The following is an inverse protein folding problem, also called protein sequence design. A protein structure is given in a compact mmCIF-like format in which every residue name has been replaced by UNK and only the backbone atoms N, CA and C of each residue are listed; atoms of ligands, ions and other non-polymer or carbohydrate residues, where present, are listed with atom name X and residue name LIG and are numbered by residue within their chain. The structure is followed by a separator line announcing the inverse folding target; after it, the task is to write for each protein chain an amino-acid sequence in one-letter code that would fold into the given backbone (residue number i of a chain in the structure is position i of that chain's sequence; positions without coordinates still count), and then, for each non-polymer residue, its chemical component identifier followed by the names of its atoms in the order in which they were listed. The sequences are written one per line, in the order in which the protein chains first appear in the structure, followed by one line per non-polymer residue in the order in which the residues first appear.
data_IF_530128280431
#
_entry.id   IF_530128280431
#
_cell.length_a   1.000
_cell.length_b   1.000
_cell.length_c   1.000
_cell.angle_alpha   90.00
_cell.angle_beta   90.00
_cell.angle_gamma   90.00
#
_symmetry.space_group_name_H-M   'P 1'
#
loop_
_entity.id
_entity.type
_entity.pdbx_description
1 polymer ?
#
# COMPACT_ATOMS: atom_id res chain seq x y z
N UNK A 1 -28.41 2.67 39.42
CA UNK A 1 -27.34 3.87 38.32
C UNK A 1 -26.96 4.39 39.10
N UNK A 2 -25.92 4.53 38.94
CA UNK A 2 -24.97 5.57 39.72
C UNK A 2 -25.39 7.14 39.30
N UNK A 3 -25.93 8.07 40.34
CA UNK A 3 -26.53 9.73 39.70
C UNK A 3 -25.18 10.43 39.48
N UNK A 4 -25.44 11.28 39.08
CA UNK A 4 -24.44 12.55 38.52
C UNK A 4 -23.59 13.20 39.75
N UNK A 5 -24.54 13.48 40.94
CA UNK A 5 -23.81 14.00 41.90
C UNK A 5 -23.50 13.30 43.00
N UNK A 6 -23.74 11.70 42.96
CA UNK A 6 -22.65 10.93 44.36
C UNK A 6 -21.49 10.75 44.12
N UNK A 7 -21.01 10.17 44.94
CA UNK A 7 -19.42 10.06 45.38
C UNK A 7 -19.14 9.09 44.16
N UNK A 8 -18.01 9.22 43.66
CA UNK A 8 -17.31 8.49 42.26
C UNK A 8 -17.00 7.04 43.07
N UNK A 9 -16.95 6.15 42.11
CA UNK A 9 -16.64 4.61 42.56
C UNK A 9 -15.16 4.48 42.57
N UNK A 10 -14.28 5.60 41.98
CA UNK A 10 -13.31 5.18 41.39
C UNK A 10 -11.85 5.18 42.87
N UNK A 11 -12.57 6.06 44.03
CA UNK A 11 -11.80 6.10 44.65
C UNK A 11 -11.61 7.55 45.37
N UNK A 12 -11.59 8.50 44.58
CA UNK A 12 -11.11 9.58 44.21
C UNK A 12 -11.67 10.66 45.00
N UNK A 13 -12.76 10.23 46.09
CA UNK A 13 -13.69 10.81 47.05
C UNK A 13 -14.40 11.61 46.15
N UNK A 14 -14.14 11.81 44.96
CA UNK A 14 -15.20 13.37 43.79
C UNK A 14 -16.69 12.82 43.69
N UNK A 15 -17.20 14.20 43.44
CA UNK A 15 -18.08 13.55 42.33
C UNK A 15 -18.40 12.99 41.63
N UNK A 16 -19.48 11.96 40.72
CA UNK A 16 -19.72 11.35 39.61
C UNK A 16 -18.97 12.42 38.25
N UNK A 17 -20.01 13.81 38.36
CA UNK A 17 -19.86 14.35 37.62
C UNK A 17 -18.66 15.23 37.02
N UNK A 18 -18.04 15.53 38.29
CA UNK A 18 -16.83 16.40 38.22
C UNK A 18 -15.51 15.11 38.35
N UNK A 19 -15.69 14.09 37.74
CA UNK A 19 -14.48 12.54 37.75
C UNK A 19 -14.52 12.00 36.88
N UNK A 20 -14.91 10.50 37.12
CA UNK A 20 -15.26 9.99 35.76
C UNK A 20 -15.98 10.15 34.89
N UNK A 21 -16.98 10.81 34.66
CA UNK A 21 -18.06 11.27 34.10
C UNK A 21 -17.29 12.52 32.91
N UNK A 22 -16.42 13.25 33.82
CA UNK A 22 -16.03 14.45 32.83
C UNK A 22 -14.76 13.78 32.08
N UNK A 23 -14.12 12.63 32.73
CA UNK A 23 -12.70 12.35 31.67
C UNK A 23 -13.30 11.16 30.63
N UNK A 24 -14.32 10.59 30.58
CA UNK A 24 -15.49 9.76 29.43
C UNK A 24 -15.78 10.91 28.71
N UNK A 25 -16.05 11.85 29.08
CA UNK A 25 -16.80 13.10 28.09
C UNK A 25 -15.16 13.49 27.30
N UNK A 26 -14.04 13.83 28.04
CA UNK A 26 -13.40 14.21 27.41
C UNK A 26 -12.83 13.13 26.16
N UNK A 27 -12.80 11.84 26.48
CA UNK A 27 -12.12 10.94 25.49
C UNK A 27 -13.08 10.68 24.65
N UNK A 28 -14.40 10.72 24.87
CA UNK A 28 -15.35 11.08 23.69
C UNK A 28 -15.04 12.57 22.57
N UNK A 29 -14.91 14.07 23.34
CA UNK A 29 -14.21 14.63 22.45
C UNK A 29 -13.44 14.34 21.89
N UNK A 30 -12.39 13.93 22.37
CA UNK A 30 -10.78 13.65 21.49
C UNK A 30 -10.86 12.43 20.38
N UNK A 31 -11.86 11.63 20.64
CA UNK A 31 -12.00 10.61 19.50
C UNK A 31 -12.52 11.26 18.57
N UNK A 32 -13.93 12.18 19.20
CA UNK A 32 -14.21 12.95 18.04
C UNK A 32 -13.37 13.72 16.96
N UNK A 33 -12.98 14.65 17.53
CA UNK A 33 -11.64 15.76 16.74
C UNK A 33 -10.56 14.57 16.02
N UNK A 34 -10.47 13.47 16.45
CA UNK A 34 -9.64 12.41 15.51
C UNK A 34 -9.79 11.89 14.66
N UNK A 35 -11.68 12.10 14.46
CA UNK A 35 -12.22 11.42 13.75
C UNK A 35 -12.57 12.40 12.33
N UNK A 36 -12.71 13.54 12.49
CA UNK A 36 -13.03 14.89 11.98
C UNK A 36 -11.87 15.01 11.06
N UNK A 37 -10.55 15.22 12.12
CA UNK A 37 -9.32 15.33 11.58
C UNK A 37 -8.35 14.49 10.30
N UNK A 38 -9.36 13.13 10.47
CA UNK A 38 -8.89 12.10 9.60
C UNK A 38 -9.54 12.44 7.98
N UNK A 39 -10.79 12.58 8.31
CA UNK A 39 -12.35 13.11 7.36
C UNK A 39 -11.90 14.27 6.53
N UNK A 40 -10.96 15.31 7.09
CA UNK A 40 -10.76 16.43 7.02
C UNK A 40 -9.37 15.89 5.81
N UNK A 41 -8.58 15.18 6.29
CA UNK A 41 -7.06 14.69 6.00
C UNK A 41 -7.38 14.42 4.30
N UNK A 42 -8.33 13.19 4.50
CA UNK A 42 -8.81 12.51 3.26
C UNK A 42 -9.68 13.45 2.39
N UNK A 43 -10.18 14.21 2.83
CA UNK A 43 -10.75 14.99 1.46
C UNK A 43 -9.88 15.75 1.08
N UNK A 44 -8.44 16.15 2.09
CA UNK A 44 -8.17 17.40 1.26
C UNK A 44 -7.23 16.25 0.43
N UNK A 45 -6.43 14.83 0.48
CA UNK A 45 -5.44 14.68 -0.02
C UNK A 45 -6.49 14.06 -1.42
N UNK A 46 -7.97 14.01 -1.01
CA UNK A 46 -8.28 13.42 -2.54
C UNK A 46 -8.54 14.80 -3.37
N UNK A 47 -9.06 16.08 -2.80
CA UNK A 47 -9.44 17.17 -3.56
C UNK A 47 -8.14 17.63 -3.92
N UNK A 48 -6.50 17.97 -3.03
CA UNK A 48 -5.82 18.89 -3.67
C UNK A 48 -4.85 18.01 -4.43
N UNK A 49 -4.69 17.10 -4.20
CA UNK A 49 -3.84 15.85 -5.01
C UNK A 49 -4.85 14.85 -5.12
N UNK A 50 -5.70 15.11 -6.19
CA UNK A 50 -6.27 14.25 -7.08
C UNK A 50 -5.87 13.91 -8.33
N UNK A 51 -5.67 14.68 -8.53
CA UNK A 51 -4.44 14.36 -10.03
C UNK A 51 -3.28 13.56 -10.07
N UNK A 52 -2.54 13.98 -8.91
CA UNK A 52 -1.59 13.02 -8.40
C UNK A 52 -1.61 11.79 -8.17
N UNK A 53 -2.95 11.34 -7.49
CA UNK A 53 -3.46 10.03 -7.12
C UNK A 53 -4.46 9.36 -7.97
N UNK A 54 -5.18 9.68 -8.91
CA UNK A 54 -5.89 9.49 -10.04
C UNK A 54 -4.82 8.66 -10.79
N UNK A 55 -3.63 9.66 -11.28
CA UNK A 55 -2.73 9.05 -11.80
C UNK A 55 -1.86 7.97 -11.71
N UNK A 56 -1.35 8.22 -10.36
CA UNK A 56 -1.13 6.64 -9.94
C UNK A 56 -1.57 5.41 -9.65
N UNK A 57 -3.27 5.59 -9.62
CA UNK A 57 -4.38 4.42 -9.32
C UNK A 57 -4.68 4.20 -10.97
N UNK A 58 -4.57 5.10 -11.74
CA UNK A 58 -4.73 4.20 -12.97
C UNK A 58 -3.50 3.73 -13.21
N UNK A 59 -2.30 3.80 -13.76
CA UNK A 59 -1.03 3.33 -13.58
C UNK A 59 -0.59 2.13 -13.09
N UNK A 60 -1.38 1.76 -11.51
CA UNK A 60 -1.64 0.47 -11.04
C UNK A 60 -2.21 -0.20 -11.93
N UNK A 61 -3.68 0.49 -11.91
CA UNK A 61 -4.60 -0.68 -12.85
C UNK A 61 -4.40 -1.25 -13.96
N UNK A 62 -3.58 -0.25 -14.97
CA UNK A 62 -3.11 -0.53 -16.20
C UNK A 62 -1.83 -2.41 -15.64
N UNK A 63 -1.23 -1.96 -14.63
CA UNK A 63 -0.64 -3.32 -14.12
C UNK A 63 -1.24 -4.76 -13.82
N UNK A 64 -2.66 -4.32 -13.06
CA UNK A 64 -3.63 -5.40 -12.83
C UNK A 64 -5.26 -5.17 -13.49
N UNK A 65 -4.88 -5.39 -14.78
CA UNK A 65 -6.32 -5.55 -15.94
C UNK A 65 -7.49 -6.47 -15.30
N UNK A 66 -6.88 -7.92 -15.14
CA UNK A 66 -8.06 -9.12 -14.74
C UNK A 66 -8.39 -9.35 -13.70
N UNK A 67 -8.30 -8.42 -12.33
CA UNK A 67 -8.75 -8.31 -10.99
C UNK A 67 -10.25 -8.11 -11.53
N UNK A 68 -10.99 -8.68 -10.62
CA UNK A 68 -12.54 -8.77 -10.37
C UNK A 68 -12.75 -6.90 -9.96
N UNK A 69 -13.63 -6.12 -10.70
CA UNK A 69 -14.05 -4.76 -10.25
C UNK A 69 -14.29 -4.36 -8.37
N UNK A 70 -14.58 -5.08 -7.82
CA UNK A 70 -14.50 -5.80 -6.23
C UNK A 70 -13.58 -4.96 -5.70
N UNK A 71 -12.32 -5.80 -5.97
CA UNK A 71 -10.97 -6.34 -5.24
C UNK A 71 -10.23 -5.21 -5.92
N UNK A 72 -10.50 -4.89 -6.79
CA UNK A 72 -9.78 -3.13 -8.11
C UNK A 72 -10.32 -1.99 -7.19
N UNK A 73 -11.47 -2.11 -6.61
CA UNK A 73 -11.85 -0.98 -5.88
C UNK A 73 -11.49 -1.04 -4.46
N UNK A 74 -11.32 -2.02 -3.59
CA UNK A 74 -10.58 -2.12 -2.29
C UNK A 74 -8.85 -1.73 -2.41
N UNK A 75 -8.52 -2.80 -3.54
CA UNK A 75 -7.23 -2.26 -3.51
C UNK A 75 -6.58 -1.09 -3.72
N UNK A 76 -7.21 -0.66 -4.68
CA UNK A 76 -7.66 1.25 -4.67
C UNK A 76 -7.54 1.99 -3.60
N UNK A 77 -8.40 1.41 -2.82
CA UNK A 77 -9.09 2.48 -1.54
C UNK A 77 -8.27 2.41 -0.79
N UNK A 78 -7.10 1.05 -0.34
CA UNK A 78 -5.96 1.01 0.49
C UNK A 78 -4.90 1.67 0.06
N UNK A 79 -4.49 1.55 -1.09
CA UNK A 79 -3.44 1.95 -1.62
C UNK A 79 -3.73 3.45 -1.59
N UNK A 80 -4.45 4.34 -1.94
CA UNK A 80 -5.02 5.52 -1.38
C UNK A 80 -4.30 6.28 -0.49
N UNK A 81 -4.47 5.37 1.07
CA UNK A 81 -4.04 5.38 2.26
C UNK A 81 -2.66 5.52 2.17
N UNK A 82 -2.04 4.42 1.95
CA UNK A 82 -0.69 4.52 1.85
C UNK A 82 0.11 5.49 1.04
N UNK A 83 -0.26 6.21 -0.13
CA UNK A 83 0.36 7.41 -0.90
C UNK A 83 0.13 8.46 0.36
N UNK A 84 -0.53 8.51 0.77
CA UNK A 84 -1.14 9.72 1.61
C UNK A 84 -0.17 9.70 2.76
N UNK A 85 0.80 8.46 3.84
CA UNK A 85 1.33 8.30 4.56
C UNK A 85 2.79 8.04 3.69
N UNK A 86 3.19 7.79 2.83
CA UNK A 86 3.99 7.29 2.27
C UNK A 86 4.98 7.43 1.06
N UNK A 87 4.09 8.15 0.12
CA UNK A 87 4.74 8.73 -1.35
C UNK A 87 4.67 10.08 -1.06
N UNK A 88 6.52 10.44 -1.18
CA UNK A 88 6.55 11.61 -1.15
C UNK A 88 6.00 12.25 -2.41
N UNK A 89 5.91 13.93 -2.01
CA UNK A 89 5.12 14.50 -3.36
C UNK A 89 5.59 15.75 -3.84
N UNK A 90 6.81 16.00 -2.59
CA UNK A 90 8.03 17.16 -2.91
C UNK A 90 8.80 16.61 -3.00
N UNK A 91 10.41 17.22 -3.65
CA UNK A 91 11.89 17.17 -3.57
C UNK A 91 12.52 16.96 -2.12
N UNK A 92 11.71 17.30 -1.15
CA UNK A 92 12.37 17.86 0.08
C UNK A 92 11.82 15.99 0.97
N UNK A 93 11.11 15.41 0.16
CA UNK A 93 10.75 14.02 0.56
C UNK A 93 9.25 13.69 1.84
N UNK A 94 8.76 15.20 1.32
CA UNK A 94 7.42 14.90 2.49
C UNK A 94 6.15 14.46 1.51
N UNK A 95 5.07 13.94 2.58
CA UNK A 95 3.98 13.31 1.85
C UNK A 95 2.90 14.22 2.12
N UNK A 96 2.12 13.28 1.58
CA UNK A 96 0.89 14.59 1.58
C UNK A 96 0.40 15.05 3.25
N UNK A 97 0.20 13.42 3.82
CA UNK A 97 0.51 13.15 5.53
C UNK A 97 0.99 14.78 5.86
N UNK A 98 2.55 14.76 6.00
CA UNK A 98 3.51 15.89 6.41
C UNK A 98 2.87 17.41 6.00
N UNK A 99 2.45 17.51 5.03
CA UNK A 99 1.79 18.63 4.42
C UNK A 99 0.36 19.15 5.52
N UNK A 100 -0.25 18.24 5.22
CA UNK A 100 -1.51 18.31 6.22
C UNK A 100 -1.59 18.59 7.90
N UNK A 101 -0.64 17.86 8.50
CA UNK A 101 -0.06 18.33 10.11
C UNK A 101 -0.01 19.14 10.07
N UNK A 102 1.75 20.22 8.99
CA UNK A 102 1.73 21.17 9.59
C UNK A 102 0.87 22.55 9.20
N UNK A 103 -0.40 22.33 8.54
CA UNK A 103 -1.34 23.08 7.97
C UNK A 103 -2.15 22.95 9.46
N UNK A 104 -2.42 22.08 10.04
CA UNK A 104 -3.53 21.67 11.31
C UNK A 104 -2.71 21.83 12.92
N UNK A 105 -1.59 21.32 12.70
CA UNK A 105 -1.40 21.23 14.10
C UNK A 105 -1.13 22.51 15.00
N UNK A 106 -1.41 23.24 14.54
CA UNK A 106 -1.23 24.73 15.12
C UNK A 106 -2.95 25.09 15.27
N UNK A 107 -3.31 24.70 14.78
CA UNK A 107 -5.35 24.90 14.71
C UNK A 107 -5.97 24.37 15.88
N UNK A 108 -4.74 22.64 16.32
CA UNK A 108 -5.46 21.95 17.27
C UNK A 108 -5.56 22.72 18.87
N UNK A 109 -6.25 23.00 19.31
CA UNK A 109 -6.74 23.47 20.73
C UNK A 109 -6.34 22.43 21.47
N UNK A 110 -6.58 21.18 21.77
CA UNK A 110 -6.11 20.10 22.92
C UNK A 110 -5.17 19.84 22.38
N UNK A 111 -3.70 19.58 23.90
CA UNK A 111 -2.94 18.99 23.71
C UNK A 111 -2.71 17.28 23.14
N UNK A 112 -3.89 17.01 23.88
CA UNK A 112 -4.00 15.33 23.58
C UNK A 112 -4.32 15.02 22.33
N UNK A 113 -5.43 15.71 21.76
CA UNK A 113 -5.58 15.67 20.13
C UNK A 113 -4.24 15.94 19.24
N UNK A 114 -3.31 16.83 19.80
CA UNK A 114 -2.38 16.90 19.21
C UNK A 114 -0.73 16.06 18.98
N UNK A 115 -1.13 16.08 20.23
CA UNK A 115 -0.06 14.32 20.72
C UNK A 115 -0.51 13.32 19.82
N UNK A 116 -1.89 12.68 19.52
CA UNK A 116 -2.21 11.61 19.12
C UNK A 116 -1.49 11.61 17.80
N UNK A 117 -2.72 12.90 16.78
CA UNK A 117 -2.38 13.03 15.43
C UNK A 117 -1.10 12.94 15.08
N UNK A 118 0.00 13.92 15.97
CA UNK A 118 1.70 13.49 15.50
C UNK A 118 2.28 12.32 15.02
N UNK A 119 1.41 11.08 16.04
CA UNK A 119 1.81 10.34 16.04
C UNK A 119 1.63 9.48 14.73
N UNK A 120 0.69 9.71 14.04
CA UNK A 120 0.05 9.13 12.77
C UNK A 120 0.93 9.19 11.68
N UNK A 121 2.26 9.89 11.97
CA UNK A 121 3.40 10.40 10.89
C UNK A 121 3.91 8.73 11.12
N UNK A 122 3.81 7.94 11.86
CA UNK A 122 3.71 6.35 11.94
C UNK A 122 3.34 5.53 11.23
N UNK A 123 2.23 5.90 11.54
CA UNK A 123 1.21 5.16 10.34
C UNK A 123 2.11 4.23 9.62
N UNK A 124 1.92 2.54 9.42
CA UNK A 124 2.63 2.17 8.47
C UNK A 124 1.37 0.62 8.38
N UNK A 125 1.21 0.49 6.87
CA UNK A 125 0.20 -0.70 6.61
C UNK A 125 1.01 -2.11 7.16
N UNK A 126 -0.27 -2.89 8.01
CA UNK A 126 -0.11 -3.95 8.90
C UNK A 126 -1.14 -5.17 8.68
N UNK A 127 -0.38 -6.33 8.78
CA UNK A 127 -1.61 -7.05 8.75
C UNK A 127 -1.26 -7.81 10.29
N UNK A 128 -2.18 -8.41 10.57
CA UNK A 128 -2.58 -8.07 12.35
C UNK A 128 -3.44 -9.84 12.20
N UNK A 129 -2.98 -10.53 12.68
CA UNK A 129 -3.44 -11.97 13.69
C UNK A 129 -3.89 -11.51 14.72
N UNK A 130 -5.15 -11.85 14.43
CA UNK A 130 -6.23 -11.48 15.95
C UNK A 130 -5.76 -12.99 17.17
N UNK A 131 -5.26 -12.43 18.63
CA UNK A 131 -5.38 -13.57 19.21
C UNK A 131 -6.26 -13.45 20.23
N UNK A 132 -6.99 -12.41 20.40
CA UNK A 132 -7.93 -12.54 21.21
C UNK A 132 -8.99 -11.03 21.39
N UNK A 133 -10.57 -11.84 21.69
CA UNK A 133 -11.08 -10.71 21.78
C UNK A 133 -11.41 -10.16 23.26
N UNK A 134 -11.42 -8.89 23.34
CA UNK A 134 -10.75 -8.01 24.79
C UNK A 134 -12.41 -7.60 25.09
N UNK A 135 -13.08 -7.69 24.48
CA UNK A 135 -14.40 -7.14 24.64
C UNK A 135 -15.33 -7.43 23.04
N UNK A 136 -16.45 -7.06 22.95
CA UNK A 136 -17.32 -7.24 21.58
C UNK A 136 -16.84 -6.09 20.77
N UNK A 137 -15.61 -5.07 20.91
CA UNK A 137 -15.61 -3.83 20.32
C UNK A 137 -14.24 -3.84 20.19
N UNK A 138 -13.43 -4.64 20.62
CA UNK A 138 -11.72 -4.51 20.88
C UNK A 138 -11.27 -5.79 20.89
N UNK A 139 -10.04 -6.23 20.22
CA UNK A 139 -9.62 -7.40 20.45
C UNK A 139 -7.85 -6.66 20.49
N UNK A 140 -7.13 -7.96 20.96
CA UNK A 140 -5.55 -8.36 20.93
C UNK A 140 -5.18 -8.85 19.38
N UNK A 141 -3.87 -7.96 18.73
CA UNK A 141 -3.80 -9.04 18.05
C UNK A 141 -2.04 -8.73 17.30
N UNK A 142 -1.55 -9.74 16.86
CA UNK A 142 -0.27 -9.59 16.80
C UNK A 142 0.29 -9.34 15.09
N UNK A 143 0.90 -8.11 15.16
CA UNK A 143 1.80 -7.93 13.54
C UNK A 143 2.41 -9.08 13.17
N UNK A 144 1.94 -8.96 11.98
CA UNK A 144 2.70 -10.37 11.63
C UNK A 144 4.15 -10.42 10.84
N UNK A 145 3.99 -8.69 10.67
CA UNK A 145 5.51 -8.30 9.92
C UNK A 145 6.29 -8.26 10.93
N UNK A 146 6.21 -7.51 12.33
CA UNK A 146 7.07 -7.16 13.54
C UNK A 146 7.04 -8.15 15.11
N UNK A 147 6.72 -8.63 14.81
CA UNK A 147 6.10 -9.92 15.90
C UNK A 147 5.24 -8.94 16.96
N UNK A 148 5.13 -7.63 16.92
CA UNK A 148 4.91 -7.01 18.14
C UNK A 148 3.24 -7.27 18.10
N UNK A 149 2.49 -7.20 19.61
CA UNK A 149 1.17 -7.08 19.98
C UNK A 149 0.36 -6.05 20.38
N UNK A 150 -0.87 -5.92 19.78
CA UNK A 150 -1.35 -4.17 20.19
C UNK A 150 -2.90 -4.33 20.02
N UNK A 151 -3.28 -4.10 21.06
CA UNK A 151 -4.85 -3.56 20.83
C UNK A 151 -5.30 -2.75 20.53
N UNK A 152 -6.80 -3.18 19.58
CA UNK A 152 -7.39 -1.83 18.60
C UNK A 152 -8.66 -2.27 18.88
N UNK A 153 -8.98 -1.22 18.12
CA UNK A 153 -11.23 -1.38 18.03
C UNK A 153 -10.69 -2.40 16.35
N UNK A 154 -11.97 -2.63 16.85
CA UNK A 154 -12.66 -3.83 15.73
C UNK A 154 -13.46 -2.98 14.91
N UNK A 155 -13.35 -2.34 13.92
CA UNK A 155 -14.00 -1.83 12.98
C UNK A 155 -15.80 -2.01 13.24
N UNK A 156 -16.45 -1.30 13.20
CA UNK A 156 -18.01 -1.87 13.24
C UNK A 156 -18.84 -2.86 12.41
N UNK A 157 -18.02 -2.42 11.13
CA UNK A 157 -18.46 -3.43 9.84
C UNK A 157 -17.93 -4.81 10.07
N UNK A 158 -16.84 -5.17 10.87
CA UNK A 158 -16.58 -6.53 10.48
C UNK A 158 -16.11 -6.92 12.28
N UNK A 159 -17.28 -6.17 13.34
CA UNK A 159 -17.47 -6.78 14.84
C UNK A 159 -18.25 -8.61 14.92
N UNK A 160 -18.89 -8.82 13.68
CA UNK A 160 -19.63 -9.95 13.50
C UNK A 160 -18.66 -10.92 13.28
N UNK A 161 -17.73 -11.07 12.36
CA UNK A 161 -16.65 -11.88 11.52
C UNK A 161 -15.47 -11.72 12.23
N UNK A 162 -14.95 -11.25 12.93
CA UNK A 162 -13.58 -11.01 13.35
C UNK A 162 -13.83 -12.38 14.86
N UNK A 163 -12.64 -13.06 14.76
CA UNK A 163 -12.30 -14.36 15.77
C UNK A 163 -11.23 -14.16 15.93
N UNK A 164 -11.12 -15.40 16.97
CA UNK A 164 -9.35 -15.74 17.24
C UNK A 164 -9.22 -16.29 15.78
N UNK A 165 -7.81 -15.77 15.52
CA UNK A 165 -7.28 -16.86 14.29
C UNK A 165 -7.68 -15.67 13.19
N UNK A 166 -8.62 -14.71 13.17
CA UNK A 166 -8.58 -14.15 11.77
C UNK A 166 -7.25 -13.51 11.58
N UNK A 167 -7.41 -12.59 10.19
CA UNK A 167 -6.45 -11.39 9.88
C UNK A 167 -6.99 -10.06 9.70
N UNK A 168 -7.08 -9.85 10.06
CA UNK A 168 -7.08 -7.64 9.66
C UNK A 168 -5.55 -7.06 8.98
N UNK A 169 -6.33 -6.55 8.12
CA UNK A 169 -5.56 -6.06 7.08
C UNK A 169 -5.86 -4.09 6.77
N UNK A 170 -5.00 -3.31 6.92
CA UNK A 170 -5.32 -1.63 7.02
C UNK A 170 -4.06 -1.13 8.17
N UNK A 171 -4.61 0.26 8.19
CA UNK A 171 -3.43 0.96 8.45
C UNK A 171 -3.57 1.60 10.28
N UNK A 172 -3.05 0.95 11.47
CA UNK A 172 -2.89 0.89 12.41
C UNK A 172 -2.72 2.25 12.91
N UNK A 173 -3.10 3.25 13.68
CA UNK A 173 -3.03 4.74 14.09
C UNK A 173 -3.50 4.51 15.78
N UNK A 174 -3.10 5.41 15.75
CA UNK A 174 -2.88 6.11 17.58
C UNK A 174 -4.65 6.23 17.48
N UNK A 175 -5.15 5.70 18.36
CA UNK A 175 -6.47 6.50 19.20
C UNK A 175 -6.35 6.75 20.78
N UNK A 176 -7.45 7.55 21.40
CA UNK A 176 -7.52 8.00 22.36
C UNK A 176 -7.17 6.76 23.32
N UNK A 177 -8.38 5.79 23.01
CA UNK A 177 -8.59 4.49 24.17
C UNK A 177 -7.47 3.14 23.87
N UNK A 178 -8.22 3.02 22.68
CA UNK A 178 -7.19 1.98 21.54
C UNK A 178 -6.66 2.23 20.57
N UNK A 179 -5.68 1.50 19.97
CA UNK A 179 -5.25 2.03 18.26
C UNK A 179 -6.74 1.68 17.51
N UNK A 180 -6.96 2.96 16.40
CA UNK A 180 -7.97 2.60 15.09
C UNK A 180 -6.96 2.15 14.31
N UNK A 181 -7.68 2.19 13.06
CA UNK A 181 -7.69 2.35 11.36
C UNK A 181 -7.76 3.55 11.23
N UNK A 182 -7.14 4.10 9.81
CA UNK A 182 -7.26 4.62 8.73
C UNK A 182 -7.39 4.41 7.34
N UNK A 183 -8.83 4.87 6.83
CA UNK A 183 -9.47 4.18 6.06
C UNK A 183 -9.76 2.95 5.93
N UNK A 184 -10.18 2.41 4.63
CA UNK A 184 -10.67 1.04 4.64
C UNK A 184 -9.83 0.09 5.31
N UNK A 185 -10.76 -1.32 6.05
CA UNK A 185 -9.71 -2.20 6.81
C UNK A 185 -10.76 -3.36 6.04
N UNK A 186 -9.62 -5.03 6.08
CA UNK A 186 -10.13 -5.88 5.36
C UNK A 186 -10.07 -6.93 6.36
N UNK A 187 -11.29 -7.58 6.60
CA UNK A 187 -11.02 -8.63 7.74
C UNK A 187 -11.78 -10.16 7.10
N UNK A 188 -10.34 -10.94 7.26
CA UNK A 188 -11.10 -12.25 6.96
C UNK A 188 -10.88 -12.97 7.68
N UNK A 189 -11.35 -14.26 7.85
CA UNK A 189 -12.22 -15.31 8.38
C UNK A 189 -10.43 -16.17 8.59
N UNK A 190 -10.24 -16.92 9.94
CA UNK A 190 -8.89 -17.82 10.62
C UNK A 190 -8.74 -18.93 8.93
N UNK A 191 -9.75 -19.11 8.57
CA UNK A 191 -9.30 -19.89 7.08
C UNK A 191 -8.40 -19.51 6.05
N UNK A 192 -8.51 -18.10 6.32
CA UNK A 192 -7.59 -17.51 5.26
C UNK A 192 -5.94 -16.71 6.03
N UNK A 193 -6.12 -17.45 7.40
CA UNK A 193 -4.63 -16.61 7.84
C UNK A 193 -3.54 -17.72 7.50
N UNK A 194 -3.68 -18.73 7.46
CA UNK A 194 -2.39 -19.79 6.97
C UNK A 194 -1.98 -19.50 5.28
N UNK A 195 -2.82 -18.78 4.27
CA UNK A 195 -2.61 -18.44 3.13
C UNK A 195 -1.80 -17.22 3.39
N UNK A 196 -2.43 -16.62 4.58
CA UNK A 196 -1.55 -14.96 4.28
C UNK A 196 -0.25 -14.96 5.20
N UNK A 197 -0.01 -15.93 5.78
CA UNK A 197 1.14 -15.91 6.39
C UNK A 197 2.13 -16.93 5.38
N UNK A 198 1.67 -17.72 4.66
CA UNK A 198 2.57 -18.42 3.05
C UNK A 198 3.11 -17.22 2.79
N UNK A 199 2.10 -16.33 2.25
CA UNK A 199 2.46 -15.47 0.95
C UNK A 199 3.06 -14.17 1.77
N UNK A 200 2.98 -13.41 3.42
CA UNK A 200 4.09 -12.25 3.87
C UNK A 200 5.27 -13.37 4.09
N UNK A 201 5.52 -14.59 4.38
CA UNK A 201 6.97 -15.25 4.49
C UNK A 201 7.69 -15.32 3.31
N UNK A 202 6.82 -15.63 2.11
CA UNK A 202 7.51 -15.59 0.41
C UNK A 202 8.07 -14.55 0.13
N UNK A 203 7.76 -13.69 0.35
CA UNK A 203 7.62 -11.96 0.54
C UNK A 203 9.00 -11.56 1.46
N UNK A 204 8.72 -11.85 2.56
CA UNK A 204 10.45 -11.88 3.19
C UNK A 204 11.36 -13.12 2.76
N UNK A 205 11.33 -13.86 2.33
CA UNK A 205 12.41 -14.66 2.27
C UNK A 205 13.14 -14.39 0.96
N UNK A 206 12.41 -13.86 -0.15
CA UNK A 206 13.25 -13.28 -1.31
C UNK A 206 14.04 -12.14 -1.20
N UNK A 207 14.56 -11.64 -0.05
CA UNK A 207 15.96 -10.85 -0.27
C UNK A 207 15.49 -9.10 -0.76
N UNK A 208 14.85 -8.42 -0.14
CA UNK A 208 15.53 -7.13 -0.32
C UNK A 208 15.25 -6.68 1.41
N UNK A 209 16.70 -6.10 1.96
CA UNK A 209 16.21 -4.81 2.61
C UNK A 209 15.64 -4.08 3.14
N UNK A 210 14.81 -3.90 2.12
CA UNK A 210 13.37 -3.05 2.40
C UNK A 210 12.09 -3.14 2.58
N UNK A 211 12.09 -1.55 3.68
CA UNK A 211 10.87 -2.10 4.78
C UNK A 211 9.67 -2.52 4.00
N UNK A 212 8.88 -3.99 4.70
CA UNK A 212 7.35 -3.92 3.98
C UNK A 212 6.54 -2.76 3.37
N UNK A 213 6.63 -1.70 3.96
CA UNK A 213 6.21 -0.39 3.64
C UNK A 213 6.16 0.41 1.97
N UNK A 214 7.43 -0.09 1.86
CA UNK A 214 7.65 0.25 0.37
C UNK A 214 6.95 -0.58 -0.87
N UNK A 215 7.62 -1.98 -0.29
CA UNK A 215 6.52 -2.57 -1.16
C UNK A 215 5.29 -3.33 -0.93
N UNK A 216 4.60 -2.25 -0.35
CA UNK A 216 2.77 -2.56 0.15
C UNK A 216 2.27 -2.78 -1.51
N UNK A 217 2.53 -2.46 -2.26
CA UNK A 217 1.04 -2.41 -3.16
C UNK A 217 1.08 -3.92 -3.91
N UNK A 218 2.77 -4.43 -4.08
CA UNK A 218 3.00 -5.30 -4.33
C UNK A 218 2.25 -6.98 -3.44
N UNK A 219 2.51 -6.87 -2.32
CA UNK A 219 1.71 -7.18 -1.52
C UNK A 219 0.70 -7.68 -0.84
N UNK A 220 -0.01 -6.36 -0.99
CA UNK A 220 -1.40 -6.51 -1.04
C UNK A 220 -2.27 -6.90 -1.84
N UNK A 221 -1.78 -6.78 -3.45
CA UNK A 221 -2.56 -7.07 -4.33
C UNK A 221 -2.18 -9.08 -4.31
N UNK A 222 -0.90 -9.71 -3.85
CA UNK A 222 -0.92 -10.67 -3.50
C UNK A 222 -1.74 -11.24 -2.52
N UNK A 223 -1.72 -10.51 -1.36
CA UNK A 223 -2.69 -10.56 -0.48
C UNK A 223 -4.23 -11.02 -0.70
N UNK A 224 -4.62 -9.88 -1.89
CA UNK A 224 -5.69 -9.85 -2.27
C UNK A 224 -6.41 -10.91 -3.34
N UNK A 225 -5.47 -11.54 -4.13
CA UNK A 225 -5.59 -12.83 -5.41
C UNK A 225 -6.09 -13.70 -4.47
N UNK A 226 -7.27 -14.20 -5.11
CA UNK A 226 -7.67 -15.57 -4.72
C UNK A 226 -6.55 -17.02 -5.42
N UNK A 227 -6.63 -16.21 -6.10
CA UNK A 227 -5.55 -17.63 -6.78
C UNK A 227 -4.26 -16.99 -7.54
N UNK A 228 -3.70 -18.29 -7.20
CA UNK A 228 -1.54 -17.79 -7.35
C UNK A 228 -1.86 -17.34 -8.46
N UNK A 229 -1.25 -15.94 -9.26
CA UNK A 229 -1.05 -15.77 -10.32
C UNK A 229 -0.17 -16.73 -11.49
N UNK A 230 -0.72 -17.08 -12.44
CA UNK A 230 -0.17 -18.28 -13.32
C UNK A 230 1.07 -16.85 -14.23
N UNK A 231 1.73 -16.58 -13.43
CA UNK A 231 2.16 -15.68 -14.97
C UNK A 231 3.10 -16.70 -16.41
N UNK A 232 2.38 -15.99 -17.32
CA UNK A 232 2.97 -16.96 -18.22
C UNK A 232 4.32 -16.27 -18.44
N UNK A 233 5.24 -17.70 -19.14
CA UNK A 233 6.25 -17.69 -18.91
C UNK A 233 6.90 -16.94 -20.68
N UNK A 234 7.68 -16.34 -20.97
CA UNK A 234 8.62 -15.71 -22.03
C UNK A 234 7.50 -17.13 -22.84
N UNK A 235 8.01 -18.23 -23.00
CA UNK A 235 7.76 -18.96 -23.67
C UNK A 235 5.97 -19.39 -24.50
N UNK A 236 5.41 -18.31 -23.66
CA UNK A 236 3.83 -19.00 -23.72
C UNK A 236 3.42 -17.20 -25.03
N UNK A 237 4.27 -16.82 -25.40
CA UNK A 237 4.41 -15.59 -26.45
C UNK A 237 5.05 -15.87 -27.58
N UNK A 238 4.06 -15.35 -28.81
CA UNK A 238 4.69 -15.67 -30.05
C UNK A 238 5.78 -14.29 -30.95
N UNK A 239 6.94 -14.55 -30.29
CA UNK A 239 7.81 -13.54 -30.22
C UNK A 239 8.21 -13.77 -31.99
N UNK A 240 8.84 -12.29 -32.58
CA UNK A 240 9.15 -12.33 -33.95
C UNK A 240 10.58 -12.94 -34.04
N UNK A 241 10.97 -13.40 -33.03
CA UNK A 241 12.94 -13.26 -33.39
C UNK A 241 13.16 -14.34 -32.23
N UNK A 242 14.08 -14.99 -32.17
CA UNK A 242 15.18 -15.48 -30.58
C UNK A 242 15.77 -14.57 -29.90
N UNK A 243 15.84 -13.40 -30.24
CA UNK A 243 16.52 -12.08 -30.06
C UNK A 243 15.75 -11.05 -29.05
N UNK A 244 14.61 -11.10 -29.70
CA UNK A 244 13.14 -10.85 -28.95
C UNK A 244 12.68 -11.61 -27.93
N UNK A 245 12.61 -12.54 -27.76
CA UNK A 245 12.20 -13.84 -27.19
C UNK A 245 13.84 -13.50 -26.21
N UNK A 246 14.77 -13.38 -26.33
CA UNK A 246 15.56 -13.32 -24.92
C UNK A 246 15.77 -12.25 -24.29
N UNK A 247 15.34 -10.83 -25.23
CA UNK A 247 15.35 -9.89 -24.40
C UNK A 247 13.86 -10.24 -22.97
N UNK A 248 12.82 -10.36 -23.57
CA UNK A 248 11.72 -10.84 -22.59
C UNK A 248 12.33 -11.62 -21.65
N UNK A 249 13.35 -12.97 -21.92
CA UNK A 249 13.81 -13.59 -20.87
C UNK A 249 14.41 -13.09 -19.84
N UNK A 250 15.71 -12.22 -20.36
CA UNK A 250 16.58 -11.38 -19.36
C UNK A 250 15.24 -10.18 -18.69
N UNK A 251 14.93 -9.60 -19.27
CA UNK A 251 13.75 -8.66 -18.34
C UNK A 251 12.84 -9.51 -17.50
N UNK A 252 12.13 -10.28 -17.76
CA UNK A 252 11.85 -11.62 -16.33
C UNK A 252 12.54 -11.72 -15.46
N UNK A 253 13.96 -12.30 -15.30
CA UNK A 253 15.19 -12.79 -14.24
C UNK A 253 15.80 -11.42 -14.04
N UNK A 254 15.85 -10.24 -14.38
CA UNK A 254 15.48 -9.02 -14.05
C UNK A 254 14.74 -8.35 -12.69
N UNK A 255 13.16 -9.03 -13.38
CA UNK A 255 12.15 -8.37 -12.61
C UNK A 255 12.08 -8.99 -11.30
N UNK A 256 12.16 -10.41 -11.34
CA UNK A 256 12.36 -11.43 -10.29
C UNK A 256 13.01 -11.60 -9.39
N UNK A 257 14.45 -11.09 -9.65
CA UNK A 257 15.32 -10.89 -9.01
C UNK A 257 14.89 -9.63 -8.16
N UNK A 258 14.28 -8.56 -8.35
CA UNK A 258 14.19 -7.64 -7.45
C UNK A 258 12.89 -7.83 -6.66
N UNK A 259 12.19 -9.21 -7.16
CA UNK A 259 11.02 -9.47 -6.37
C UNK A 259 10.01 -8.36 -7.09
N UNK A 260 10.08 -8.21 -7.97
CA UNK A 260 8.18 -7.59 -8.52
C UNK A 260 7.66 -8.30 -8.65
N UNK A 261 6.33 -7.79 -8.49
CA UNK A 261 5.12 -8.66 -8.35
C UNK A 261 4.71 -9.48 -9.60
N UNK A 262 4.15 -10.85 -9.46
CA UNK A 262 3.64 -11.88 -10.96
C UNK A 262 3.05 -10.96 -12.08
N UNK A 263 2.55 -9.73 -11.46
CA UNK A 263 2.05 -8.70 -12.70
C UNK A 263 2.51 -7.70 -13.38
N UNK A 264 3.64 -7.66 -12.05
CA UNK A 264 4.71 -6.61 -13.33
C UNK A 264 5.61 -7.14 -13.86
N UNK A 265 5.92 -8.82 -13.77
CA UNK A 265 6.30 -9.07 -14.78
C UNK A 265 5.86 -9.55 -16.05
N UNK A 266 4.20 -9.93 -15.80
CA UNK A 266 3.44 -10.09 -16.58
C UNK A 266 3.16 -9.03 -18.05
N UNK A 267 2.27 -7.57 -16.87
CA UNK A 267 2.82 -6.34 -17.91
C UNK A 267 3.81 -5.99 -18.64
N UNK A 268 5.29 -6.33 -18.29
CA UNK A 268 6.35 -6.51 -18.73
C UNK A 268 6.12 -7.49 -19.95
N UNK A 269 6.11 -8.72 -19.84
CA UNK A 269 6.07 -9.47 -21.15
C UNK A 269 4.99 -8.50 -22.49
N UNK A 270 3.89 -8.01 -21.73
CA UNK A 270 2.62 -7.82 -22.83
C UNK A 270 2.98 -6.52 -23.55
N UNK A 271 4.05 -5.69 -22.55
CA UNK A 271 4.31 -4.51 -23.49
C UNK A 271 5.24 -4.45 -24.13
N UNK A 272 5.95 -5.61 -24.01
CA UNK A 272 7.44 -5.58 -24.84
C UNK A 272 6.56 -6.34 -25.80
N UNK A 273 6.06 -7.72 -25.86
CA UNK A 273 4.97 -8.44 -27.00
C UNK A 273 4.41 -7.53 -27.83
N UNK A 274 3.35 -6.37 -27.28
CA UNK A 274 2.91 -4.97 -27.88
C UNK A 274 3.99 -4.15 -28.80
N UNK A 275 5.12 -3.69 -28.01
CA UNK A 275 6.23 -3.04 -28.64
C UNK A 275 6.83 -3.67 -29.91
N UNK A 276 7.13 -5.23 -29.86
CA UNK A 276 7.64 -5.58 -31.09
C UNK A 276 7.09 -6.57 -31.90
N UNK A 277 5.33 -5.96 -31.47
CA UNK A 277 4.48 -6.17 -32.68
C UNK A 277 4.25 -5.20 -33.61
N UNK A 278 3.91 -3.76 -32.65
CA UNK A 278 4.32 -2.56 -33.72
C UNK A 278 5.46 -1.90 -34.02
N UNK A 279 5.95 -2.49 -33.83
CA UNK A 279 7.59 -2.41 -34.38
C UNK A 279 8.62 -2.95 -34.91
N UNK A 280 9.09 -3.37 -35.84
CA UNK A 280 9.98 -4.38 -35.83
C UNK A 280 11.57 -4.43 -35.76
N UNK A 281 11.85 -4.37 -34.79
CA UNK A 281 13.16 -4.26 -33.87
C UNK A 281 14.41 -5.01 -34.44
N UNK A 282 15.69 -4.54 -34.61
CA UNK A 282 16.82 -6.15 -35.05
C UNK A 282 17.44 -5.60 -33.71
N UNK A 283 17.38 -6.40 -32.75
CA UNK A 283 17.87 -7.12 -31.33
C UNK A 283 19.49 -7.14 -31.70
N UNK A 284 20.93 -6.54 -31.55
CA UNK A 284 22.19 -7.15 -30.96
C UNK A 284 22.63 -7.13 -30.04
N UNK A 285 21.73 -6.43 -28.74
CA UNK A 285 22.52 -6.62 -27.38
C UNK A 285 21.32 -6.93 -26.33
N UNK A 286 20.69 -8.03 -26.07
CA UNK A 286 19.09 -8.21 -25.33
C UNK A 286 19.03 -7.44 -24.01
N UNK A 287 20.28 -6.98 -23.21
CA UNK A 287 20.44 -6.57 -22.29
C UNK A 287 20.03 -5.18 -22.16
N UNK A 288 20.37 -4.18 -23.50
CA UNK A 288 20.21 -3.03 -23.91
C UNK A 288 18.94 -2.95 -23.64
N UNK A 289 17.94 -3.72 -24.36
CA UNK A 289 16.65 -3.70 -24.37
C UNK A 289 15.62 -3.79 -23.30
N UNK A 290 16.35 -5.14 -22.40
CA UNK A 290 15.75 -5.36 -20.99
C UNK A 290 15.60 -4.43 -20.35
N UNK A 291 16.49 -3.40 -20.24
CA UNK A 291 17.25 -2.58 -19.20
C UNK A 291 16.44 -1.13 -19.48
N UNK A 292 16.27 -1.38 -21.14
CA UNK A 292 15.43 -0.03 -21.41
C UNK A 292 13.69 -0.04 -21.51
N UNK A 293 13.49 -1.54 -21.21
CA UNK A 293 11.74 -1.71 -20.94
C UNK A 293 11.63 -1.81 -19.69
N UNK A 294 12.46 -2.04 -18.95
CA UNK A 294 12.46 -2.13 -16.74
C UNK A 294 12.48 -0.70 -17.01
N UNK A 295 12.90 0.29 -17.43
CA UNK A 295 12.95 1.68 -17.34
C UNK A 295 11.42 2.51 -17.87
N UNK A 296 11.12 1.82 -18.77
CA UNK A 296 9.80 2.57 -19.48
C UNK A 296 8.88 2.06 -18.78
N UNK A 297 8.90 0.61 -18.06
CA UNK A 297 7.78 0.63 -17.28
C UNK A 297 7.18 1.07 -15.97
N UNK A 298 8.52 2.23 -15.67
CA UNK A 298 7.45 3.09 -14.70
C UNK A 298 6.46 4.27 -15.36
N UNK A 299 6.00 4.19 -16.58
CA UNK A 299 5.07 4.74 -17.15
C UNK A 299 3.91 4.20 -16.94
N UNK A 300 3.98 2.74 -16.61
CA UNK A 300 2.74 2.25 -16.80
C UNK A 300 2.82 1.14 -15.47
N UNK A 301 3.20 1.06 -14.48
CA UNK A 301 3.79 0.51 -13.58
C UNK A 301 4.18 1.20 -12.37
N UNK A 302 4.11 1.13 -11.03
CA UNK A 302 4.70 1.71 -10.05
C UNK A 302 6.11 1.64 -9.71
N UNK A 303 6.64 1.64 -10.35
CA UNK A 303 8.38 1.25 -10.38
C UNK A 303 9.05 2.96 -10.22
N UNK A 304 10.06 2.48 -9.21
CA UNK A 304 11.10 3.57 -9.41
C UNK A 304 12.61 3.07 -9.48
N UNK A 305 12.76 2.93 -10.25
CA UNK A 305 14.17 2.74 -11.09
C UNK A 305 14.94 4.09 -12.24
N UNK A 306 16.23 4.03 -11.72
CA UNK A 306 17.27 4.96 -11.90
C UNK A 306 17.83 4.46 -13.30
N UNK A 307 17.99 5.11 -14.65
CA UNK A 307 18.66 4.59 -15.54
C UNK A 307 20.45 4.30 -15.10
N UNK A 308 20.75 4.73 -14.34
CA UNK A 308 21.65 4.23 -13.50
C UNK A 308 21.83 2.91 -12.92
N UNK A 309 20.91 3.03 -12.07
CA UNK A 309 21.01 1.70 -11.35
C UNK A 309 20.56 0.42 -12.69
N UNK A 310 19.81 0.65 -13.71
CA UNK A 310 19.67 0.00 -14.20
C UNK A 310 20.75 -0.49 -15.46
N UNK A 311 21.49 0.59 -15.70
CA UNK A 311 22.73 0.14 -16.47
C UNK A 311 23.60 -0.69 -15.57
N UNK A 312 23.83 -0.13 -14.03
CA UNK A 312 24.70 -1.04 -13.24
C UNK A 312 24.58 -2.53 -13.67
N UNK A 313 22.81 -2.70 -13.40
CA UNK A 313 22.44 -3.93 -13.45
C UNK A 313 22.11 -5.22 -14.67
N UNK A 314 22.13 -4.16 -16.11
CA UNK A 314 22.06 -5.00 -16.85
C UNK A 314 23.40 -4.89 -17.34
N UNK A 315 24.22 -4.20 -17.16
CA UNK A 315 25.44 -4.26 -17.78
C UNK A 315 25.95 -3.25 -19.18
N UNK A 316 25.03 -2.27 -19.48
CA UNK A 316 24.54 -1.04 -20.44
C UNK A 316 24.75 0.19 -19.95
N UNK A 317 25.25 0.80 -21.45
CA UNK A 317 25.37 2.57 -20.59
C UNK A 317 24.09 3.58 -20.24
N UNK A 318 23.71 4.17 -19.64
CA UNK A 318 22.62 4.89 -19.42
C UNK A 318 22.10 5.75 -20.42
N UNK A 319 23.15 5.98 -21.27
CA UNK A 319 22.76 6.95 -22.47
C UNK A 319 22.00 5.91 -23.47
N UNK A 320 22.60 4.65 -23.67
CA UNK A 320 21.56 3.59 -24.19
C UNK A 320 20.43 2.80 -23.49
N UNK A 321 20.02 2.95 -22.26
CA UNK A 321 18.53 2.81 -22.19
C UNK A 321 17.82 3.92 -22.00
N UNK A 322 18.31 5.29 -21.92
CA UNK A 322 17.29 6.40 -21.89
C UNK A 322 17.02 6.76 -23.38
N UNK A 323 17.69 6.64 -24.91
CA UNK A 323 17.40 6.69 -26.16
C UNK A 323 16.65 5.12 -26.55
N UNK A 324 16.34 4.16 -25.63
CA UNK A 324 15.90 3.31 -26.21
C UNK A 324 14.50 3.42 -25.59
N UNK A 325 14.30 3.63 -24.17
CA UNK A 325 13.16 3.79 -23.73
C UNK A 325 12.34 4.75 -24.06
N UNK A 326 13.14 5.80 -24.42
CA UNK A 326 12.13 6.99 -25.23
C UNK A 326 11.68 6.15 -26.43
N UNK A 327 12.21 5.41 -27.39
CA UNK A 327 11.31 4.67 -28.31
C UNK A 327 10.11 3.99 -28.11
N UNK A 328 10.18 2.88 -27.06
CA UNK A 328 9.20 1.98 -26.45
C UNK A 328 8.26 2.86 -26.22
N UNK A 329 8.72 3.65 -25.50
CA UNK A 329 7.13 4.00 -24.05
C UNK A 329 6.42 5.46 -25.62
N UNK A 330 7.43 5.69 -26.53
CA UNK A 330 6.58 6.25 -27.99
C UNK A 330 5.63 5.78 -28.75
N UNK A 331 5.83 4.56 -29.09
CA UNK A 331 5.68 3.21 -29.79
C UNK A 331 4.45 2.86 -28.79
N UNK A 332 4.51 2.61 -27.43
CA UNK A 332 3.30 2.10 -26.94
C UNK A 332 2.07 2.87 -26.67
N UNK A 333 2.24 4.21 -26.67
CA UNK A 333 1.77 5.25 -26.30
C UNK A 333 0.88 5.89 -27.63
N UNK A 334 1.36 5.32 -29.22
CA UNK A 334 1.14 5.94 -30.22
C UNK A 334 -0.05 4.50 -30.39
N UNK A 335 0.34 3.44 -29.75
CA UNK A 335 -0.92 2.05 -30.03
C UNK A 335 -1.79 1.97 -29.25
N UNK A 336 -1.88 2.73 -28.37
CA UNK A 336 -3.05 3.20 -26.78
C UNK A 336 -3.80 4.43 -27.74
N UNK A 337 -3.29 5.34 -28.25
CA UNK A 337 -4.34 6.22 -29.06
C UNK A 337 -5.04 5.68 -29.84
N UNK A 338 -5.20 4.51 -30.50
CA UNK A 338 -5.77 4.18 -31.45
C UNK A 338 -7.26 3.28 -30.89
#
# INVERSE_FOLDING_TARGET
MLKRNDPCLCGSGKKYKKCCMQKNESKAIVTQELHQLETEMLYTAFTRYQKELTNWVQSYHHVYPDVEENVTETLSSMLLVWLIFHRPIQENGQTIYDTFLETKIRKIKRPQTANIIETWKETKPAVLEVLALTNETECESRNLFTGETVTHLIPSEHNETVEPGSTIIGFPAKGEISMTFIGPVISNRPVKTSRDKQKIDAFQSNGSDDPFTAKWPQLLSSLLAENEAVVKSADDFQWSSEQVKETATILLEGLKKEQHSPEIEQLALEKWYAFTTAKKVTIRKPEAFAAAMEYALQEFAPLSVTQKALAEKYNVSASTISTRSIEITNELRATESV
#
